data_IF_429499144731
#
_entry.id   IF_429499144731
#
_cell.length_a   1.000
_cell.length_b   1.000
_cell.length_c   1.000
_cell.angle_alpha   90.00
_cell.angle_beta   90.00
_cell.angle_gamma   90.00
#
_symmetry.space_group_name_H-M   'P 1'
#
loop_
_entity.id
_entity.type
_entity.pdbx_description
1 polymer ?
#
# COMPACT_ATOMS: atom_id res chain seq x y z
N UNK A 1 9.85 5.94 17.75
CA UNK A 1 8.94 4.82 17.44
C UNK A 1 8.29 5.15 16.24
N UNK A 2 8.02 3.58 15.74
CA UNK A 2 7.65 3.54 13.97
C UNK A 2 6.25 3.95 14.00
N UNK A 3 6.56 4.37 13.35
CA UNK A 3 4.98 5.09 12.65
C UNK A 3 4.12 3.96 12.00
N UNK A 4 4.82 3.02 11.98
CA UNK A 4 4.23 1.33 11.19
C UNK A 4 2.74 0.76 12.81
N UNK A 5 3.19 1.53 13.73
CA UNK A 5 2.70 0.73 14.58
C UNK A 5 0.83 1.44 15.07
N UNK A 6 -0.12 0.82 14.31
CA UNK A 6 -1.67 1.07 14.87
C UNK A 6 -2.31 1.96 13.67
N UNK A 7 -1.88 1.66 12.31
CA UNK A 7 -3.01 2.40 11.40
C UNK A 7 -4.45 0.92 11.16
N UNK A 8 -5.18 2.17 11.55
CA UNK A 8 -6.36 0.61 10.72
C UNK A 8 -7.51 1.40 9.43
N UNK A 9 -8.14 0.77 8.92
CA UNK A 9 -8.99 0.91 7.91
C UNK A 9 -9.80 1.53 8.25
N UNK A 10 -10.52 1.98 10.18
CA UNK A 10 -11.45 2.42 10.44
C UNK A 10 -11.48 3.56 10.73
N UNK A 11 -10.50 4.09 10.61
CA UNK A 11 -9.82 5.29 10.77
C UNK A 11 -10.60 6.73 9.53
N UNK A 12 -10.48 7.79 9.74
CA UNK A 12 -11.28 8.63 8.61
C UNK A 12 -9.79 8.80 7.51
N UNK A 13 -10.29 9.36 6.13
CA UNK A 13 -9.65 9.28 5.11
C UNK A 13 -8.36 10.22 5.21
N UNK A 14 -8.81 10.98 6.48
CA UNK A 14 -7.73 12.28 6.43
C UNK A 14 -6.38 12.09 7.05
N UNK A 15 -6.68 11.68 8.62
CA UNK A 15 -6.35 10.62 9.20
C UNK A 15 -5.02 9.79 8.62
N UNK A 16 -6.07 8.56 7.46
CA UNK A 16 -5.46 7.58 6.76
C UNK A 16 -3.93 8.66 6.23
N UNK A 17 -4.86 9.82 5.43
CA UNK A 17 -3.47 10.51 4.22
C UNK A 17 -2.65 11.28 5.10
N UNK A 18 -2.95 11.65 6.60
CA UNK A 18 -1.85 12.26 7.23
C UNK A 18 -0.67 10.88 7.74
N UNK A 19 -0.74 9.35 8.05
CA UNK A 19 0.00 8.21 8.06
C UNK A 19 0.32 8.06 7.02
N UNK A 20 -0.13 8.24 6.13
CA UNK A 20 0.35 7.84 4.55
C UNK A 20 1.42 8.60 4.00
N UNK A 21 1.61 9.98 4.65
CA UNK A 21 2.82 11.11 4.61
C UNK A 21 4.17 10.25 5.46
N UNK A 22 3.45 10.19 6.20
CA UNK A 22 4.70 9.75 7.47
C UNK A 22 5.28 8.77 7.03
N UNK A 23 4.31 7.59 7.00
CA UNK A 23 5.30 6.35 6.44
C UNK A 23 5.97 6.80 5.10
N UNK A 24 5.43 7.12 3.91
CA UNK A 24 5.79 7.43 2.94
C UNK A 24 7.32 8.33 2.75
N UNK A 25 7.39 9.06 3.76
CA UNK A 25 8.51 9.73 3.99
C UNK A 25 9.37 8.83 4.88
N UNK A 26 9.33 8.24 5.82
CA UNK A 26 10.47 7.05 6.71
C UNK A 26 10.89 6.05 5.47
N UNK A 27 10.06 5.35 4.44
CA UNK A 27 10.05 4.58 3.68
C UNK A 27 10.71 4.78 2.14
N UNK A 28 11.27 6.30 2.19
CA UNK A 28 11.54 6.95 1.29
C UNK A 28 13.07 6.94 1.31
N UNK A 29 13.90 6.90 2.55
CA UNK A 29 15.31 6.94 2.95
C UNK A 29 15.10 4.65 2.77
N UNK A 30 14.88 4.13 3.14
CA UNK A 30 14.84 2.37 2.93
C UNK A 30 14.84 1.88 1.82
N UNK A 31 13.58 2.37 1.23
CA UNK A 31 12.51 1.35 0.44
C UNK A 31 13.23 2.16 -0.87
N UNK A 32 13.38 0.61 -1.96
CA UNK A 32 13.51 1.44 -3.47
C UNK A 32 12.26 1.95 -4.03
N UNK A 33 11.94 2.55 -4.69
CA UNK A 33 10.76 3.00 -5.62
C UNK A 33 10.05 1.64 -6.66
N UNK A 34 11.19 0.85 -6.99
CA UNK A 34 10.77 0.04 -7.60
C UNK A 34 10.37 -1.26 -6.77
N UNK A 35 10.12 -1.35 -5.91
CA UNK A 35 9.50 -2.66 -5.04
C UNK A 35 8.06 -2.46 -4.88
N UNK A 36 7.65 -0.91 -4.30
CA UNK A 36 6.83 0.12 -4.30
C UNK A 36 6.29 -0.54 -5.65
N UNK A 37 6.11 0.00 -7.00
CA UNK A 37 6.10 -0.52 -8.19
C UNK A 37 5.62 -1.70 -8.13
N UNK A 38 6.07 -2.71 -8.03
CA UNK A 38 5.65 -3.87 -8.49
C UNK A 38 4.43 -4.45 -7.54
N UNK A 39 4.70 -3.98 -6.21
CA UNK A 39 3.24 -4.36 -5.78
C UNK A 39 2.17 -3.44 -5.83
N UNK A 40 2.48 -2.82 -6.33
CA UNK A 40 1.37 -1.46 -6.83
C UNK A 40 1.18 -1.90 -8.24
N UNK A 41 1.66 -2.26 -9.54
CA UNK A 41 1.05 -2.92 -10.55
C UNK A 41 0.16 -4.19 -10.16
N UNK A 42 0.37 -5.26 -8.93
CA UNK A 42 -0.36 -6.44 -9.00
C UNK A 42 -1.61 -5.63 -8.59
N UNK A 43 -1.44 -4.49 -7.65
CA UNK A 43 -3.01 -3.97 -6.48
C UNK A 43 -3.86 -3.33 -7.79
N UNK A 44 -2.91 -2.70 -8.70
CA UNK A 44 -3.92 -2.25 -9.87
C UNK A 44 -4.54 -2.75 -10.86
N UNK A 45 -3.99 -4.14 -10.57
CA UNK A 45 -4.82 -5.23 -11.02
C UNK A 45 -5.85 -5.60 -10.98
N UNK A 46 -6.15 -5.86 -9.46
CA UNK A 46 -7.08 -5.86 -8.08
C UNK A 46 -8.13 -5.19 -8.74
N UNK A 47 -7.50 -3.52 -8.42
CA UNK A 47 -8.63 -3.13 -8.20
C UNK A 47 -9.27 -2.00 -9.45
N UNK A 48 -8.51 -2.77 -10.58
CA UNK A 48 -9.40 -2.98 -12.15
C UNK A 48 -10.45 -3.64 -12.31
N UNK A 49 -9.95 -4.89 -12.06
CA UNK A 49 -11.20 -5.72 -12.11
C UNK A 49 -12.68 -5.52 -10.85
N UNK A 50 -12.11 -4.98 -9.52
CA UNK A 50 -12.73 -4.34 -9.00
C UNK A 50 -13.88 -3.08 -9.58
N UNK A 51 -12.95 -2.40 -10.07
CA UNK A 51 -13.87 -0.81 -10.84
C UNK A 51 -14.80 -1.67 -11.71
N UNK A 52 -14.16 -2.75 -12.72
CA UNK A 52 -14.84 -3.34 -13.50
C UNK A 52 -16.26 -4.01 -13.60
N UNK A 53 -16.48 -4.42 -12.38
CA UNK A 53 -17.68 -4.93 -11.69
C UNK A 53 -18.37 -4.42 -10.29
N UNK A 54 -17.71 -3.40 -9.90
CA UNK A 54 -17.73 -2.42 -8.77
C UNK A 54 -19.54 -2.50 -7.91
N UNK A 55 -20.24 -2.55 -9.35
CA UNK A 55 -21.85 -2.52 -8.38
C UNK A 55 -21.94 -4.03 -8.39
N UNK A 56 -21.91 -4.86 -8.82
CA UNK A 56 -21.77 -6.15 -8.45
C UNK A 56 -21.69 -6.93 -7.15
N UNK A 57 -20.25 -6.12 -6.79
CA UNK A 57 -19.18 -6.74 -5.60
C UNK A 57 -19.88 -5.97 -4.75
N UNK A 58 -20.85 -4.82 -4.85
CA UNK A 58 -21.69 -4.54 -3.80
C UNK A 58 -22.66 -4.75 -3.30
N UNK A 59 -23.40 -5.34 -3.93
CA UNK A 59 -24.54 -6.01 -4.52
C UNK A 59 -24.32 -7.40 -3.87
N UNK A 60 -23.66 -8.25 -4.26
CA UNK A 60 -22.97 -9.34 -3.83
C UNK A 60 -21.77 -9.73 -3.34
N UNK A 61 -21.73 -9.82 -1.52
CA UNK A 61 -20.25 -9.72 -0.84
C UNK A 61 -19.34 -10.94 -0.99
N UNK A 62 -20.52 -12.29 -1.82
CA UNK A 62 -19.64 -13.80 -1.82
C UNK A 62 -18.73 -13.40 -2.84
N UNK A 63 -19.38 -12.73 -4.03
CA UNK A 63 -18.64 -12.85 -5.12
C UNK A 63 -17.31 -11.96 -5.17
N UNK A 64 -17.49 -10.43 -4.15
CA UNK A 64 -16.62 -9.75 -3.64
C UNK A 64 -15.41 -10.48 -3.05
N UNK A 65 -15.71 -11.23 -2.08
CA UNK A 65 -14.89 -12.25 -1.49
C UNK A 65 -14.48 -13.04 -2.17
N UNK A 66 -14.67 -14.21 -3.53
CA UNK A 66 -14.19 -14.50 -3.91
C UNK A 66 -13.48 -14.49 -5.11
N UNK A 67 -13.46 -13.12 -5.85
CA UNK A 67 -12.89 -12.25 -6.99
C UNK A 67 -12.05 -11.94 -6.03
N UNK A 68 -12.37 -10.30 -4.99
CA UNK A 68 -11.44 -9.87 -4.88
C UNK A 68 -10.49 -10.47 -3.03
N UNK A 69 -11.12 -10.20 -2.40
CA UNK A 69 -10.72 -10.90 -0.63
C UNK A 69 -9.43 -12.03 -1.34
N UNK A 70 -9.66 -12.80 -1.82
CA UNK A 70 -8.92 -13.98 -2.21
C UNK A 70 -7.34 -13.44 -2.72
N UNK A 71 -7.55 -12.66 -4.08
CA UNK A 71 -6.18 -12.17 -4.56
C UNK A 71 -5.76 -11.36 -3.85
N UNK A 72 -6.13 -10.28 -2.99
CA UNK A 72 -5.34 -9.49 -1.82
C UNK A 72 -5.02 -10.39 -1.08
N UNK A 73 -5.48 -11.32 0.08
CA UNK A 73 -4.58 -12.35 0.73
C UNK A 73 -3.56 -12.71 -0.18
N UNK A 74 -4.15 -13.02 -1.22
CA UNK A 74 -2.75 -14.21 -2.05
C UNK A 74 -1.10 -12.96 -1.88
N UNK A 75 -1.74 -11.31 -2.28
CA UNK A 75 -0.85 -10.36 -2.16
C UNK A 75 0.31 -10.26 -1.18
N UNK A 76 -0.77 -10.75 0.20
CA UNK A 76 0.39 -11.19 1.59
C UNK A 76 1.72 -12.21 1.16
N UNK A 77 1.41 -13.45 0.44
CA UNK A 77 2.10 -14.09 -0.17
C UNK A 77 3.63 -13.57 -0.88
N UNK A 78 3.04 -13.02 -1.84
CA UNK A 78 4.22 -11.78 -2.43
C UNK A 78 5.23 -10.87 -1.79
N UNK A 79 3.90 -10.12 -0.83
CA UNK A 79 4.73 -9.41 0.12
C UNK A 79 5.96 -10.57 1.18
N UNK A 80 5.71 -11.44 1.87
CA UNK A 80 6.65 -12.46 2.31
C UNK A 80 7.59 -13.14 1.43
N UNK A 81 7.02 -13.34 0.46
CA UNK A 81 8.54 -13.83 -0.46
C UNK A 81 9.33 -12.50 -0.91
N UNK A 82 9.13 -11.54 -0.75
CA UNK A 82 10.01 -10.06 -1.21
C UNK A 82 10.92 -9.63 0.17
N UNK A 83 10.37 -9.92 1.26
CA UNK A 83 11.03 -9.83 2.73
C UNK A 83 11.85 -10.95 2.75
N UNK A 84 11.67 -12.60 2.27
CA UNK A 84 12.68 -13.38 2.21
C UNK A 84 13.76 -13.23 1.25
N UNK A 85 13.67 -12.39 0.63
CA UNK A 85 15.06 -11.91 -0.19
C UNK A 85 16.06 -10.87 0.02
N UNK A 86 15.39 -10.24 1.67
CA UNK A 86 15.95 -9.65 2.05
C UNK A 86 16.33 -7.98 1.53
N UNK A 87 14.81 -7.57 0.92
CA UNK A 87 15.01 -6.65 0.16
C UNK A 87 14.90 -5.29 1.58
N UNK A 88 15.42 -4.17 1.38
CA UNK A 88 15.65 -3.25 2.77
C UNK A 88 14.34 -2.47 1.92
N UNK A 89 13.93 -2.01 3.68
CA UNK A 89 12.36 -1.47 4.01
C UNK A 89 11.49 -2.39 3.18
N UNK A 90 11.53 -3.18 2.81
CA UNK A 90 10.26 -3.99 2.43
C UNK A 90 9.07 -4.61 3.23
N UNK A 91 10.49 -5.08 4.57
CA UNK A 91 9.17 -5.87 5.80
C UNK A 91 8.76 -4.91 6.50
N UNK A 92 9.25 -3.35 6.62
CA UNK A 92 8.38 -2.53 7.18
C UNK A 92 6.71 -2.02 6.46
N UNK A 93 6.97 -2.02 5.01
CA UNK A 93 5.62 -2.14 4.33
C UNK A 93 5.43 -3.20 4.38
N UNK A 94 5.40 -4.86 4.39
CA UNK A 94 4.90 -5.97 4.93
C UNK A 94 3.84 -5.77 6.07
N UNK A 95 4.44 -4.92 7.46
CA UNK A 95 3.64 -5.22 8.28
C UNK A 95 2.94 -3.67 9.00
N UNK A 96 2.82 -3.09 7.27
CA UNK A 96 2.32 -2.07 7.50
C UNK A 96 0.91 -2.38 6.78
N UNK A 97 0.86 -3.11 6.08
CA UNK A 97 0.05 -3.84 4.63
C UNK A 97 -0.77 -5.17 5.11
N UNK A 98 0.22 -5.82 6.21
CA UNK A 98 -0.67 -7.19 6.23
C UNK A 98 -1.96 -7.36 7.27
N UNK A 99 -1.76 -6.74 8.08
CA UNK A 99 -2.67 -6.17 9.28
C UNK A 99 -4.09 -5.15 8.51
N UNK A 100 -4.13 -4.07 7.59
CA UNK A 100 -4.41 -3.75 6.72
C UNK A 100 -5.49 -4.22 5.74
N UNK A 101 -4.30 -5.50 5.24
CA UNK A 101 -5.42 -6.11 3.97
C UNK A 101 -6.28 -7.22 4.56
N UNK A 102 -5.86 -7.90 6.29
CA UNK A 102 -6.62 -8.89 7.02
C UNK A 102 -8.01 -8.01 7.67
N UNK A 103 -8.35 -6.35 7.37
CA UNK A 103 -9.41 -5.92 7.77
C UNK A 103 -10.25 -5.39 6.86
N UNK A 104 -9.88 -5.73 5.60
CA UNK A 104 -10.67 -6.29 4.25
C UNK A 104 -11.80 -6.97 4.05
N UNK A 105 -13.11 -6.67 4.00
CA UNK A 105 -14.04 -7.57 4.36
C UNK A 105 -15.18 -6.71 3.55
N UNK A 106 -15.26 -5.65 3.20
CA UNK A 106 -16.29 -4.77 2.12
C UNK A 106 -15.26 -4.15 1.57
N UNK A 107 -16.39 -4.16 0.41
CA UNK A 107 -15.84 -3.00 -0.90
C UNK A 107 -15.26 -1.59 -0.68
N UNK A 108 -16.07 -0.67 0.34
CA UNK A 108 -15.22 0.51 0.87
C UNK A 108 -14.10 0.42 1.82
N UNK A 109 -13.90 -1.00 2.22
CA UNK A 109 -12.46 -0.60 3.30
C UNK A 109 -11.49 -0.80 1.88
N UNK A 110 -12.02 -1.41 1.06
CA UNK A 110 -11.04 -1.72 0.14
C UNK A 110 -10.39 -0.55 -0.77
N UNK A 111 -11.50 0.24 -1.05
CA UNK A 111 -11.47 1.67 -1.71
C UNK A 111 -10.37 2.45 -0.50
N UNK A 112 -10.85 2.08 0.58
CA UNK A 112 -10.01 2.96 1.92
C UNK A 112 -8.22 2.80 1.50
N UNK A 113 -8.45 1.11 1.46
CA UNK A 113 -6.73 0.76 1.77
C UNK A 113 -6.17 1.41 0.06
N UNK A 114 -7.21 1.05 -0.77
CA UNK A 114 -6.17 1.75 -2.39
C UNK A 114 -5.74 3.19 -2.40
N UNK A 115 -6.49 3.84 -1.92
CA UNK A 115 -6.21 5.18 -1.29
C UNK A 115 -5.41 5.56 -0.30
N UNK A 116 -5.31 4.71 0.92
CA UNK A 116 -3.97 4.47 1.49
C UNK A 116 -2.81 4.02 1.17
N UNK A 117 -2.84 3.33 0.35
CA UNK A 117 -1.40 2.48 -0.71
C UNK A 117 -0.96 3.83 -1.97
N UNK A 118 -1.94 4.13 -2.06
CA UNK A 118 -1.76 4.81 -3.35
C UNK A 118 -1.20 6.56 -2.80
N UNK A 119 -1.42 6.82 -1.54
CA UNK A 119 -1.46 8.06 -1.01
C UNK A 119 0.47 7.86 -0.40
N UNK A 120 0.69 6.43 0.32
CA UNK A 120 1.83 6.02 0.73
C UNK A 120 3.02 6.19 -0.66
N UNK A 121 2.89 5.91 -1.82
CA UNK A 121 2.92 5.19 -3.12
C UNK A 121 3.52 7.35 -3.44
N UNK A 122 2.92 8.23 -3.55
CA UNK A 122 3.08 9.40 -4.09
C UNK A 122 3.80 10.06 -3.29
N UNK A 123 3.74 10.31 -1.81
CA UNK A 123 4.39 10.61 -1.05
C UNK A 123 6.19 9.99 -0.77
N UNK A 124 6.13 8.68 -0.80
CA UNK A 124 7.28 8.24 -1.23
C UNK A 124 7.75 8.53 -1.77
N UNK A 125 7.48 8.47 -3.22
CA UNK A 125 7.87 8.89 -4.86
C UNK A 125 8.28 10.46 -4.51
N UNK A 126 7.69 11.25 -3.86
CA UNK A 126 7.77 13.12 -3.24
C UNK A 126 9.27 12.76 -2.76
N UNK A 127 9.28 12.77 -1.53
CA UNK A 127 10.39 11.94 -0.96
C UNK A 127 11.46 11.41 -1.56
N UNK A 128 11.34 10.51 -2.06
CA UNK A 128 12.68 10.01 -3.10
C UNK A 128 13.24 10.79 -3.94
N UNK A 129 12.44 11.71 -4.55
CA UNK A 129 13.22 12.89 -5.39
C UNK A 129 13.52 14.01 -4.98
N UNK A 130 13.32 14.53 -3.74
CA UNK A 130 13.24 15.60 -3.00
C UNK A 130 15.00 15.29 -2.66
N UNK A 131 15.36 14.16 -1.68
CA UNK A 131 16.59 13.32 -1.97
C UNK A 131 17.46 13.30 -2.83
N UNK A 132 16.77 12.73 -3.72
CA UNK A 132 18.14 13.01 -5.35
C UNK A 132 18.50 14.42 -5.33
N UNK A 133 17.78 15.40 -5.42
CA UNK A 133 17.75 16.62 -5.73
C UNK A 133 18.55 17.16 -5.08
N UNK A 134 18.46 17.67 -3.57
CA UNK A 134 19.48 17.64 -2.66
C UNK A 134 21.35 17.12 -2.82
N UNK A 135 20.69 15.95 -3.31
CA UNK A 135 22.39 15.11 -3.09
C UNK A 135 23.06 15.63 -4.44
N UNK A 136 22.70 15.79 -5.45
CA UNK A 136 22.98 16.55 -7.04
C UNK A 136 23.81 17.83 -6.09
N UNK A 137 22.80 18.65 -5.46
CA UNK A 137 23.17 20.34 -5.59
C UNK A 137 24.24 20.14 -4.17
N UNK A 138 24.41 18.88 -3.58
CA UNK A 138 25.46 19.12 -2.73
C UNK A 138 27.09 18.63 -3.19
N UNK A 139 27.13 17.97 -4.22
CA UNK A 139 28.04 17.53 -4.83
C UNK A 139 28.49 18.18 -6.28
N UNK A 140 28.02 19.77 -6.15
CA UNK A 140 28.68 20.76 -7.19
C UNK A 140 29.31 21.78 -6.02
#
# INVERSE_FOLDING_TARGET
MAVSQGVSLKEDLKDLVRKAEEIGRELSGKLKTNQLRKFHGHLTKIWSNYIYKKKDYRDNPEKFNEEILNELHFMKIFLAYQVGRDIEGISELKEILEPLIDEIKTPDEFEKFKKFYDAILAYHKFHSESEKSNRRTARR
#
